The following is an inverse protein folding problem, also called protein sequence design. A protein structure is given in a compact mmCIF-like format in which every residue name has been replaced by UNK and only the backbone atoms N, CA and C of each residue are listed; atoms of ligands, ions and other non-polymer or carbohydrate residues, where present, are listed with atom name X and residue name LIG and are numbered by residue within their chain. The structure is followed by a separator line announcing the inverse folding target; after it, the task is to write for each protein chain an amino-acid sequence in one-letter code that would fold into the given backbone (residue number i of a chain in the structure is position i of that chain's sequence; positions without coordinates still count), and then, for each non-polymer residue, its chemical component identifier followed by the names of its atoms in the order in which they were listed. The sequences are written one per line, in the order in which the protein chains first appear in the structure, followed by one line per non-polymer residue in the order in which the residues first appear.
data_IF_950326924853
#
_entry.id   IF_950326924853
#
_cell.length_a   1.000
_cell.length_b   1.000
_cell.length_c   1.000
_cell.angle_alpha   90.00
_cell.angle_beta   90.00
_cell.angle_gamma   90.00
#
_symmetry.space_group_name_H-M   'P 1'
#
loop_
_entity.id
_entity.type
_entity.pdbx_description
1 polymer ?
#
# COMPACT_ATOMS: atom_id res chain seq x y z
N UNK A 1 -42.86 29.51 -19.59
CA UNK A 1 -41.33 29.29 -19.55
C UNK A 1 -40.08 28.60 -18.64
N UNK A 2 -39.39 27.73 -19.21
CA UNK A 2 -39.45 26.66 -19.00
C UNK A 2 -37.99 26.72 -17.76
N UNK A 3 -38.03 25.94 -16.42
CA UNK A 3 -37.21 26.34 -15.21
C UNK A 3 -35.78 26.31 -15.26
N UNK A 4 -35.04 27.50 -16.07
CA UNK A 4 -33.60 27.21 -15.81
C UNK A 4 -32.66 26.43 -14.35
N UNK A 5 -33.52 26.69 -13.34
CA UNK A 5 -33.11 25.89 -12.14
C UNK A 5 -32.25 24.72 -12.45
N UNK A 6 -33.01 23.76 -13.26
CA UNK A 6 -33.01 22.34 -13.64
C UNK A 6 -31.58 22.13 -14.06
N UNK A 7 -31.32 23.38 -15.55
CA UNK A 7 -29.96 23.31 -16.24
C UNK A 7 -28.62 23.26 -15.01
N UNK A 8 -29.36 24.17 -13.90
CA UNK A 8 -28.40 24.70 -13.40
C UNK A 8 -27.73 23.78 -11.97
N UNK A 9 -28.64 22.78 -11.41
CA UNK A 9 -28.38 21.67 -11.24
C UNK A 9 -28.08 20.36 -11.73
N UNK A 10 -28.14 20.19 -13.36
CA UNK A 10 -27.37 19.21 -14.73
C UNK A 10 -26.03 20.28 -14.58
N UNK A 11 -25.66 21.36 -14.27
CA UNK A 11 -24.10 22.02 -14.32
C UNK A 11 -23.27 21.34 -13.06
N UNK A 12 -24.18 21.77 -12.05
CA UNK A 12 -23.12 21.18 -10.88
C UNK A 12 -22.85 19.21 -11.13
N UNK A 13 -23.98 18.71 -11.41
CA UNK A 13 -24.21 17.51 -11.25
C UNK A 13 -22.88 17.10 -12.49
N UNK A 14 -22.61 17.77 -13.76
CA UNK A 14 -21.95 17.32 -14.65
C UNK A 14 -20.81 17.91 -14.94
N UNK A 15 -20.51 18.51 -13.69
CA UNK A 15 -18.92 19.52 -13.87
C UNK A 15 -18.53 18.30 -12.75
N UNK A 16 -17.65 17.23 -13.62
CA UNK A 16 -16.68 16.32 -13.01
C UNK A 16 -15.53 17.03 -12.65
N UNK A 17 -15.44 18.25 -11.44
CA UNK A 17 -13.90 18.29 -11.19
C UNK A 17 -12.68 18.72 -11.68
N UNK A 18 -12.39 19.97 -11.99
CA UNK A 18 -11.60 20.47 -12.04
C UNK A 18 -11.34 21.68 -11.29
N UNK A 19 -10.62 22.12 -9.78
CA UNK A 19 -9.46 22.63 -9.32
C UNK A 19 -9.23 22.31 -7.83
N UNK A 20 -8.12 22.30 -8.04
CA UNK A 20 -7.37 22.77 -7.08
C UNK A 20 -7.84 23.39 -5.75
N UNK A 21 -7.13 22.91 -4.87
CA UNK A 21 -7.42 23.27 -3.25
C UNK A 21 -6.34 22.23 -2.19
N UNK A 22 -5.41 22.57 -2.42
CA UNK A 22 -4.44 22.14 -0.90
C UNK A 22 -4.42 21.23 -0.43
N UNK A 23 -4.17 19.75 -0.94
CA UNK A 23 -4.54 18.21 0.13
C UNK A 23 -3.06 17.71 -1.19
N UNK A 24 -1.95 18.28 -0.82
CA UNK A 24 -0.91 17.77 -1.71
C UNK A 24 -0.08 16.93 -0.98
N UNK A 25 0.33 15.41 -1.31
CA UNK A 25 0.75 14.47 -1.18
C UNK A 25 0.46 13.29 -0.73
N UNK A 26 -0.90 12.95 0.11
CA UNK A 26 -1.10 11.61 0.91
C UNK A 26 -2.43 11.08 0.52
N UNK A 27 -3.12 12.60 0.91
CA UNK A 27 -4.96 12.54 1.03
C UNK A 27 -5.41 11.66 -0.22
N UNK A 28 -4.87 12.37 -1.46
CA UNK A 28 -5.43 12.05 -2.87
C UNK A 28 -4.68 10.47 -3.13
N UNK A 29 -3.90 10.56 -2.46
CA UNK A 29 -3.02 8.63 -2.61
C UNK A 29 -3.71 7.93 -2.14
N UNK A 30 -4.93 8.19 -1.33
CA UNK A 30 -5.41 7.42 -0.29
C UNK A 30 -6.80 7.14 -0.35
N UNK A 31 -7.47 7.88 -1.24
CA UNK A 31 -8.90 7.79 -1.76
C UNK A 31 -9.17 6.40 -1.71
N UNK A 32 -10.51 6.26 -0.99
CA UNK A 32 -11.20 4.88 -1.11
C UNK A 32 -11.38 4.68 -2.56
N UNK A 33 -10.73 3.38 -2.50
CA UNK A 33 -10.35 2.62 -4.27
C UNK A 33 -9.70 3.28 -5.24
N UNK A 34 -8.39 3.97 -4.35
CA UNK A 34 -7.07 4.46 -5.15
C UNK A 34 -5.87 3.66 -4.39
N UNK A 35 -6.00 2.18 -4.42
CA UNK A 35 -4.53 2.05 -3.80
C UNK A 35 -3.02 2.00 -4.21
N UNK A 36 -3.53 2.81 -5.57
CA UNK A 36 -1.94 3.05 -6.69
C UNK A 36 -1.53 3.92 -5.96
N UNK A 37 -1.50 4.79 -4.65
CA UNK A 37 -0.41 5.75 -4.45
C UNK A 37 0.28 5.80 -3.72
N UNK A 38 0.96 4.54 -2.48
CA UNK A 38 1.71 4.86 -1.77
C UNK A 38 2.98 3.91 -2.57
N UNK A 39 2.61 3.77 -3.74
CA UNK A 39 3.43 2.98 -4.49
C UNK A 39 4.09 4.27 -5.22
N UNK A 40 3.62 5.67 -5.42
CA UNK A 40 4.64 6.49 -5.95
C UNK A 40 5.83 6.96 -4.84
N UNK A 41 6.02 6.86 -3.37
CA UNK A 41 6.60 7.37 -2.21
C UNK A 41 7.90 5.75 -2.71
N UNK A 42 7.97 4.81 -3.27
CA UNK A 42 9.15 3.76 -3.44
C UNK A 42 9.65 4.12 -4.58
N UNK A 43 9.77 5.52 -5.02
CA UNK A 43 9.97 5.35 -6.27
C UNK A 43 11.72 6.09 -6.63
N UNK A 44 12.54 6.35 -5.25
CA UNK A 44 13.44 7.47 -5.58
C UNK A 44 14.58 6.41 -5.61
N UNK A 45 14.86 5.36 -5.44
CA UNK A 45 15.98 4.66 -5.41
C UNK A 45 16.07 4.61 -7.25
N UNK A 46 17.42 4.24 -7.52
CA UNK A 46 17.97 3.82 -9.03
C UNK A 46 17.16 3.18 -9.68
N UNK A 47 17.16 1.87 -9.24
CA UNK A 47 16.43 0.70 -9.50
C UNK A 47 14.88 0.98 -9.46
N UNK A 48 14.47 2.11 -9.01
CA UNK A 48 12.58 2.51 -9.29
C UNK A 48 12.61 3.17 -10.49
N UNK A 49 13.66 4.36 -10.74
CA UNK A 49 13.37 5.29 -12.01
C UNK A 49 13.36 4.64 -13.32
N UNK A 50 14.52 3.39 -13.52
CA UNK A 50 13.97 2.62 -14.51
C UNK A 50 12.12 2.05 -14.50
N UNK A 51 12.08 1.69 -13.47
CA UNK A 51 10.39 1.34 -13.48
C UNK A 51 9.54 2.60 -13.68
N UNK A 52 9.89 3.88 -13.35
CA UNK A 52 8.77 4.60 -13.56
C UNK A 52 8.94 5.35 -15.12
N UNK A 53 10.44 5.20 -15.47
CA UNK A 53 10.59 5.36 -17.23
C UNK A 53 9.99 4.72 -18.26
N UNK A 54 9.58 3.67 -17.96
CA UNK A 54 8.69 2.25 -18.48
C UNK A 54 7.50 2.45 -18.26
N UNK A 55 6.82 2.86 -17.51
CA UNK A 55 5.63 2.94 -16.53
C UNK A 55 4.88 4.48 -16.57
N UNK A 56 4.57 4.71 -18.02
CA UNK A 56 3.86 5.88 -17.90
C UNK A 56 2.39 5.61 -17.21
N UNK A 57 2.31 7.11 -16.62
CA UNK A 57 0.79 7.57 -15.99
C UNK A 57 -0.32 6.99 -15.79
N UNK A 58 -0.59 5.69 -16.82
CA UNK A 58 -1.92 4.65 -16.62
C UNK A 58 -1.70 3.19 -16.61
N UNK A 59 -0.59 2.84 -15.26
CA UNK A 59 -0.41 1.61 -15.51
C UNK A 59 -1.13 1.40 -13.86
N UNK A 60 -2.08 0.99 -13.72
CA UNK A 60 -2.71 0.79 -12.33
C UNK A 60 -1.68 -0.28 -11.85
N UNK A 61 -0.79 -0.43 -10.88
CA UNK A 61 -0.25 -0.83 -9.94
C UNK A 61 -1.40 -1.95 -9.00
N UNK A 62 -1.78 -2.96 -9.61
CA UNK A 62 -2.77 -4.05 -8.83
C UNK A 62 -2.46 -5.28 -9.68
N UNK A 63 -1.29 -6.06 -9.02
CA UNK A 63 -1.17 -7.35 -8.94
C UNK A 63 -1.47 -7.73 -10.62
N UNK A 64 -0.71 -8.00 -11.81
CA UNK A 64 -1.49 -8.64 -12.94
C UNK A 64 -2.39 -8.07 -14.01
N UNK A 65 -1.97 -7.40 -14.80
CA UNK A 65 -2.55 -6.65 -16.01
C UNK A 65 -4.20 -6.92 -15.91
N UNK A 66 -4.81 -5.58 -15.95
CA UNK A 66 -6.08 -4.37 -16.14
C UNK A 66 -7.44 -5.28 -16.07
N UNK A 67 -7.43 -6.67 -15.89
CA UNK A 67 -8.50 -7.49 -15.93
C UNK A 67 -8.59 -8.58 -15.13
N UNK A 68 -7.44 -9.20 -15.49
CA UNK A 68 -7.22 -10.63 -14.76
C UNK A 68 -7.13 -10.40 -13.32
N UNK A 69 -6.11 -9.26 -12.95
CA UNK A 69 -5.84 -9.06 -12.16
C UNK A 69 -6.90 -8.33 -10.63
N UNK A 70 -7.83 -7.85 -11.62
CA UNK A 70 -8.72 -7.35 -10.20
C UNK A 70 -9.72 -8.48 -9.91
N UNK A 71 -10.21 -9.61 -11.15
CA UNK A 71 -10.82 -11.12 -10.60
C UNK A 71 -9.82 -11.72 -9.26
N UNK A 72 -8.69 -11.61 -9.31
CA UNK A 72 -7.76 -12.14 -8.53
C UNK A 72 -8.18 -11.80 -7.36
N UNK A 73 -7.95 -10.83 -7.71
CA UNK A 73 -7.70 -9.51 -6.51
C UNK A 73 -9.39 -9.80 -5.20
N UNK A 74 -10.01 -9.56 -6.09
CA UNK A 74 -11.51 -9.85 -5.56
C UNK A 74 -11.66 -11.22 -4.91
N UNK A 75 -10.79 -12.58 -5.61
CA UNK A 75 -10.78 -13.67 -5.21
C UNK A 75 -10.06 -13.46 -4.10
N UNK A 76 -9.27 -12.77 -3.92
CA UNK A 76 -7.88 -13.18 -2.20
C UNK A 76 -9.29 -12.14 -1.29
N UNK A 77 -9.59 -11.08 -1.58
CA UNK A 77 -10.58 -10.12 -0.66
C UNK A 77 -11.37 -11.19 0.01
N UNK A 78 -11.92 -12.18 -0.98
CA UNK A 78 -13.27 -13.12 -0.63
C UNK A 78 -12.76 -14.20 0.12
N UNK A 79 -11.43 -14.72 0.23
CA UNK A 79 -10.53 -15.55 0.99
C UNK A 79 -10.41 -15.19 2.22
N UNK A 80 -9.60 -13.57 2.05
CA UNK A 80 -9.18 -12.99 3.93
C UNK A 80 -10.51 -12.98 4.70
N UNK A 81 -11.71 -12.52 3.57
CA UNK A 81 -13.17 -12.19 4.72
C UNK A 81 -13.55 -13.34 5.12
N UNK A 82 -13.09 -14.79 4.54
CA UNK A 82 -13.50 -15.64 4.65
C UNK A 82 -12.90 -15.92 6.07
N UNK A 83 -11.53 -15.84 6.44
CA UNK A 83 -10.93 -16.30 7.32
C UNK A 83 -11.04 -15.44 8.37
N UNK A 84 -11.75 -14.57 8.21
CA UNK A 84 -12.16 -13.26 9.64
C UNK A 84 -14.01 -13.99 9.46
N UNK A 85 -14.68 -15.09 9.44
CA UNK A 85 -15.78 -15.17 9.72
C UNK A 85 -16.69 -15.19 10.77
N UNK A 86 -15.18 -15.27 11.99
CA UNK A 86 -15.52 -14.71 13.60
C UNK A 86 -15.68 -13.67 13.91
N UNK A 87 -15.03 -12.26 13.11
CA UNK A 87 -15.12 -11.19 13.19
C UNK A 87 -16.44 -10.56 12.76
N UNK A 88 -17.44 -10.24 13.15
CA UNK A 88 -18.67 -9.56 12.68
C UNK A 88 -18.42 -8.70 12.11
N UNK A 89 -17.48 -7.62 12.82
CA UNK A 89 -17.31 -6.41 12.17
C UNK A 89 -15.91 -6.24 11.17
N UNK A 90 -15.50 -6.98 10.98
CA UNK A 90 -14.51 -7.39 10.02
C UNK A 90 -15.06 -7.28 8.27
N UNK A 91 -14.41 -6.09 7.39
CA UNK A 91 -15.29 -5.48 6.15
C UNK A 91 -16.14 -4.84 6.02
N UNK A 92 -16.76 -4.49 7.36
CA UNK A 92 -17.30 -3.64 7.51
C UNK A 92 -17.43 -2.03 7.83
N UNK A 93 -16.17 -1.88 8.24
CA UNK A 93 -15.44 -0.42 8.35
C UNK A 93 -14.22 -0.01 7.32
N UNK A 94 -14.03 1.04 6.88
CA UNK A 94 -12.69 1.42 6.41
C UNK A 94 -12.32 1.94 7.57
N UNK A 95 -10.73 1.76 7.31
CA UNK A 95 -9.67 2.76 8.37
C UNK A 95 -9.67 4.24 7.99
N UNK A 96 -9.92 5.09 8.83
CA UNK A 96 -9.06 6.33 8.35
C UNK A 96 -8.00 6.44 7.21
N UNK A 97 -8.08 7.53 6.43
CA UNK A 97 -6.79 7.72 5.17
C UNK A 97 -5.75 8.03 5.86
N UNK A 98 -5.65 8.51 6.97
CA UNK A 98 -4.62 9.02 7.74
C UNK A 98 -3.79 8.04 8.46
N UNK A 99 -4.68 7.30 9.00
CA UNK A 99 -4.09 6.10 9.94
C UNK A 99 -3.73 4.46 9.15
N UNK A 100 -4.30 4.61 8.48
CA UNK A 100 -3.53 3.97 6.96
C UNK A 100 -3.08 3.48 6.14
N UNK A 101 -2.52 5.26 5.83
CA UNK A 101 -1.12 6.06 5.27
C UNK A 101 -0.06 5.50 6.26
N UNK A 102 -0.04 5.94 7.60
CA UNK A 102 0.79 5.66 8.49
C UNK A 102 1.11 4.05 9.26
N UNK A 103 0.43 3.17 9.20
CA UNK A 103 0.08 1.87 9.01
C UNK A 103 1.65 1.17 7.79
N UNK A 104 0.94 1.90 6.42
CA UNK A 104 1.48 1.37 4.79
C UNK A 104 3.24 1.87 5.47
N UNK A 105 2.94 3.21 5.38
CA UNK A 105 4.45 3.53 5.74
C UNK A 105 5.37 3.04 7.01
N UNK A 106 4.51 2.57 8.13
CA UNK A 106 5.20 1.28 8.99
C UNK A 106 5.34 -0.05 8.36
N UNK A 107 4.39 -0.33 7.84
CA UNK A 107 4.86 -1.36 7.05
C UNK A 107 5.89 -1.67 5.92
N UNK A 108 5.92 -0.95 5.43
CA UNK A 108 7.03 -0.43 4.33
C UNK A 108 8.69 -0.31 5.25
N UNK A 109 9.01 0.36 6.32
CA UNK A 109 9.86 0.30 7.01
C UNK A 109 9.95 -1.12 8.10
N UNK A 110 9.30 -1.56 8.36
CA UNK A 110 9.28 -3.02 8.83
C UNK A 110 9.95 -3.69 7.77
N UNK A 111 9.21 -3.71 7.05
CA UNK A 111 9.22 -4.96 5.86
C UNK A 111 11.14 -4.75 5.35
N UNK A 112 11.58 -3.43 5.34
CA UNK A 112 13.33 -3.07 5.18
C UNK A 112 13.71 -3.81 6.26
N UNK A 113 13.72 -3.39 7.11
CA UNK A 113 14.15 -3.73 8.87
C UNK A 113 13.96 -5.04 8.39
N UNK A 114 13.69 -6.25 8.05
CA UNK A 114 13.18 -7.76 7.88
C UNK A 114 14.17 -8.63 8.18
N UNK A 115 14.97 -7.94 7.61
CA UNK A 115 16.28 -9.04 7.55
C UNK A 115 17.38 -8.56 8.90
N UNK A 116 16.95 -8.06 9.84
CA UNK A 116 18.01 -7.52 11.11
C UNK A 116 18.91 -6.89 11.30
N UNK A 117 19.11 -6.01 10.13
CA UNK A 117 19.76 -4.29 10.26
C UNK A 117 19.35 -3.39 9.18
N UNK A 118 19.28 -2.22 9.77
CA UNK A 118 19.21 -0.88 9.52
C UNK A 118 20.92 -0.20 9.58
N UNK A 119 21.29 -0.07 8.55
CA UNK A 119 22.60 0.67 8.89
C UNK A 119 22.20 2.25 9.11
N UNK A 120 23.31 2.78 9.16
CA UNK A 120 22.85 4.22 9.12
C UNK A 120 23.13 4.90 8.02
N UNK A 121 23.44 3.76 7.02
CA UNK A 121 23.58 4.34 5.10
C UNK A 121 21.98 4.43 4.93
N UNK A 122 21.59 3.39 4.96
CA UNK A 122 20.39 2.19 4.87
C UNK A 122 19.40 3.73 5.33
N UNK A 123 19.21 4.32 6.83
CA UNK A 123 18.73 5.13 7.38
C UNK A 123 18.67 6.93 6.75
N UNK A 124 20.04 6.82 6.00
CA UNK A 124 20.40 8.19 5.81
C UNK A 124 19.75 8.19 4.33
N UNK A 125 19.84 7.13 3.58
CA UNK A 125 18.94 6.87 2.38
C UNK A 125 17.82 7.08 2.05
N UNK A 126 16.84 6.35 3.12
CA UNK A 126 15.90 6.74 3.29
C UNK A 126 15.41 8.06 3.39
N UNK A 127 16.04 8.60 4.37
CA UNK A 127 15.34 9.99 5.03
C UNK A 127 15.88 11.38 4.02
N UNK A 128 16.79 11.06 3.04
CA UNK A 128 16.98 11.77 1.70
C UNK A 128 16.10 11.53 0.71
N UNK A 129 15.32 10.26 0.22
CA UNK A 129 14.63 9.95 0.03
C UNK A 129 13.03 10.40 -0.17
N UNK A 130 12.88 10.68 1.43
CA UNK A 130 11.62 11.11 1.99
C UNK A 130 11.49 13.06 1.34
N UNK A 131 12.73 13.31 1.73
CA UNK A 131 12.69 14.85 1.49
C UNK A 131 13.10 15.41 -0.11
N UNK A 132 13.57 14.63 -0.80
CA UNK A 132 13.49 14.01 -2.58
C UNK A 132 12.06 14.44 -3.08
N UNK A 133 10.95 13.40 -2.30
CA UNK A 133 10.33 13.11 -2.80
C UNK A 133 9.00 14.34 -1.89
N UNK A 134 9.43 15.06 -1.41
CA UNK A 134 8.66 16.69 -0.88
C UNK A 134 7.68 15.47 0.53
N UNK A 135 8.04 14.64 1.09
CA UNK A 135 7.12 13.97 1.58
C UNK A 135 6.75 14.76 2.60
N UNK A 136 5.68 15.48 3.43
CA UNK A 136 5.54 16.82 4.46
C UNK A 136 6.06 15.93 5.88
N UNK A 137 6.01 16.65 6.40
CA UNK A 137 7.14 16.77 8.17
C UNK A 137 6.55 15.15 8.52
N UNK A 138 5.00 15.17 8.53
CA UNK A 138 4.60 14.20 9.16
C UNK A 138 4.86 12.81 8.90
N UNK A 139 4.74 12.25 7.69
CA UNK A 139 5.87 11.21 6.96
C UNK A 139 6.89 10.57 7.83
N UNK A 140 7.74 11.62 7.60
CA UNK A 140 9.19 11.41 7.76
C UNK A 140 8.81 11.34 9.70
N UNK A 141 8.20 11.56 10.69
CA UNK A 141 7.92 11.60 12.02
C UNK A 141 7.59 10.15 11.54
N UNK A 142 6.81 9.56 11.03
CA UNK A 142 6.25 7.95 11.20
C UNK A 142 7.14 6.98 10.68
N UNK A 143 8.01 7.33 9.41
CA UNK A 143 9.27 6.86 9.30
C UNK A 143 10.39 6.68 10.15
N UNK A 144 10.47 7.77 11.55
CA UNK A 144 11.26 7.62 12.01
C UNK A 144 10.92 6.59 13.16
N UNK A 145 9.50 7.34 13.66
CA UNK A 145 8.81 6.56 14.58
C UNK A 145 8.84 4.52 14.61
N UNK A 146 8.93 4.60 13.15
CA UNK A 146 8.76 2.94 12.91
C UNK A 146 9.93 2.25 12.96
N UNK A 147 11.61 3.25 12.95
CA UNK A 147 13.15 2.94 12.71
C UNK A 147 13.47 2.65 14.11
N UNK A 148 12.71 3.52 14.77
CA UNK A 148 13.19 2.69 16.31
C UNK A 148 11.79 1.64 17.01
N UNK A 149 10.99 1.59 16.20
CA UNK A 149 10.30 0.04 16.94
C UNK A 149 10.68 -0.71 16.48
N UNK A 150 10.84 -2.11 17.36
CA UNK A 150 11.00 -3.18 17.22
C UNK A 150 10.27 -3.78 15.88
N UNK A 151 10.59 -4.93 15.46
CA UNK A 151 9.47 -5.82 14.21
C UNK A 151 8.87 -6.09 14.98
N UNK A 152 7.53 -6.17 14.25
CA UNK A 152 6.02 -6.23 15.08
C UNK A 152 5.11 -6.64 14.46
N UNK A 153 4.65 -8.05 13.32
CA UNK A 153 4.13 -8.23 12.54
C UNK A 153 2.52 -7.75 13.16
N UNK A 154 2.13 -8.34 14.16
CA UNK A 154 0.93 -8.09 15.24
C UNK A 154 0.88 -6.50 15.47
N UNK A 155 1.60 -5.93 15.47
CA UNK A 155 1.63 -4.05 15.67
C UNK A 155 0.89 -3.44 14.36
N UNK A 156 1.80 -4.37 13.42
CA UNK A 156 0.82 -3.86 12.16
C UNK A 156 -0.21 -4.21 11.78
N UNK A 157 -1.06 -5.82 12.15
CA UNK A 157 -2.30 -6.13 11.81
C UNK A 157 -3.16 -5.54 12.86
N UNK A 158 -2.62 -5.00 13.77
CA UNK A 158 -3.40 -4.45 15.12
C UNK A 158 -4.39 -3.01 14.58
N UNK A 159 -5.61 -3.36 14.45
CA UNK A 159 -6.65 -2.14 14.30
C UNK A 159 -7.24 -2.47 12.73
N UNK A 160 -6.54 -3.31 11.78
CA UNK A 160 -6.89 -3.99 10.65
C UNK A 160 -8.33 -4.45 10.50
N UNK A 161 -8.96 -3.74 9.85
CA UNK A 161 -10.63 -3.93 9.65
C UNK A 161 -11.30 -4.25 8.67
N UNK A 162 -10.73 -4.87 7.84
CA UNK A 162 -10.79 -4.77 6.40
C UNK A 162 -9.81 -5.62 5.67
N UNK A 163 -10.55 -6.83 4.54
CA UNK A 163 -9.79 -7.63 4.31
C UNK A 163 -8.52 -6.56 3.06
N UNK A 164 -8.98 -5.75 2.40
CA UNK A 164 -8.31 -4.90 1.18
C UNK A 164 -7.29 -4.64 1.90
N UNK A 165 -7.26 -3.32 3.38
CA UNK A 165 -5.69 -3.06 3.72
C UNK A 165 -5.29 -4.03 4.02
N UNK A 166 -5.56 -5.46 4.68
CA UNK A 166 -4.86 -6.54 5.30
C UNK A 166 -3.85 -6.88 4.31
N UNK A 167 -4.39 -7.25 2.76
CA UNK A 167 -3.91 -7.49 1.54
C UNK A 167 -2.73 -6.45 1.24
N UNK A 168 -3.22 -5.32 1.44
CA UNK A 168 -2.42 -4.02 0.97
C UNK A 168 -1.07 -4.50 2.24
N UNK A 169 -1.35 -3.72 3.07
CA UNK A 169 0.12 -4.37 3.92
C UNK A 169 0.62 -5.53 3.67
N UNK A 170 0.28 -7.21 3.03
CA UNK A 170 0.86 -7.69 3.02
C UNK A 170 1.70 -7.96 2.10
N UNK A 171 1.08 -7.08 0.75
CA UNK A 171 1.12 -6.96 -0.82
C UNK A 171 2.68 -6.01 -0.81
N UNK A 172 2.90 -5.17 -0.21
CA UNK A 172 3.57 -3.75 -0.05
C UNK A 172 4.65 -4.52 0.80
N UNK A 173 4.70 -5.10 2.15
CA UNK A 173 5.77 -6.18 2.44
C UNK A 173 6.89 -6.89 1.69
N UNK A 174 6.03 -7.82 0.74
CA UNK A 174 6.47 -8.86 -0.58
C UNK A 174 7.01 -7.85 -1.51
N UNK A 175 6.55 -6.58 -1.70
CA UNK A 175 7.36 -5.51 -2.72
C UNK A 175 8.43 -5.43 -2.60
N UNK A 176 8.44 -4.50 -1.21
CA UNK A 176 10.09 -4.46 -0.34
C UNK A 176 10.99 -5.64 -0.10
N UNK A 177 10.61 -6.82 0.26
CA UNK A 177 11.55 -7.66 0.66
C UNK A 177 11.96 -8.52 -0.58
N UNK A 178 13.26 -8.70 -0.91
CA UNK A 178 13.78 -9.99 -1.66
C UNK A 178 13.91 -11.32 -0.91
N UNK A 179 13.07 -11.93 -0.76
CA UNK A 179 13.42 -12.85 0.00
C UNK A 179 14.85 -13.91 -0.23
N UNK A 180 15.54 -13.97 0.67
CA UNK A 180 17.08 -13.87 0.32
C UNK A 180 17.82 -14.64 1.66
N UNK A 181 17.23 -13.99 2.93
CA UNK A 181 17.52 -14.70 4.22
C UNK A 181 16.09 -15.29 4.96
N UNK A 182 16.79 -15.87 5.86
CA UNK A 182 15.82 -16.99 6.73
C UNK A 182 14.92 -15.74 7.51
N UNK A 183 15.21 -14.85 8.04
CA UNK A 183 14.51 -13.30 8.95
C UNK A 183 13.46 -13.20 8.15
N UNK A 184 13.65 -12.57 7.07
CA UNK A 184 12.59 -11.97 5.90
C UNK A 184 11.27 -13.10 6.11
N UNK A 185 11.62 -14.17 5.17
CA UNK A 185 10.58 -15.53 5.26
C UNK A 185 10.07 -15.61 6.40
N UNK A 186 10.52 -15.42 7.88
CA UNK A 186 10.28 -15.49 9.14
C UNK A 186 9.01 -14.35 9.25
N UNK A 187 9.71 -13.28 8.82
CA UNK A 187 8.56 -11.79 8.93
C UNK A 187 7.60 -12.00 7.91
N UNK A 188 7.82 -12.41 6.44
CA UNK A 188 6.43 -12.64 5.69
C UNK A 188 5.52 -13.28 6.30
N UNK A 189 5.62 -14.69 6.97
CA UNK A 189 5.04 -15.55 7.29
C UNK A 189 4.50 -15.31 9.00
N UNK A 190 4.48 -14.78 9.72
CA UNK A 190 4.24 -13.92 10.74
C UNK A 190 3.34 -12.91 10.64
N UNK A 191 3.39 -11.95 9.51
CA UNK A 191 2.63 -10.72 9.12
C UNK A 191 1.49 -11.55 8.40
N UNK A 192 1.62 -12.94 7.73
CA UNK A 192 0.19 -13.15 6.85
C UNK A 192 -0.33 -13.91 8.15
N UNK A 193 0.33 -14.39 8.97
CA UNK A 193 -0.29 -15.03 9.86
C UNK A 193 -0.73 -14.11 11.04
N UNK A 194 -0.93 -13.11 11.40
CA UNK A 194 -1.12 -11.80 11.73
C UNK A 194 -2.61 -11.22 11.23
N UNK A 195 -2.24 -10.92 10.32
CA UNK A 195 -2.89 -10.58 9.04
C UNK A 195 -4.71 -11.55 8.94
N UNK A 196 -4.42 -12.78 9.38
CA UNK A 196 -5.13 -14.24 8.80
C UNK A 196 -5.34 -14.31 7.48
N UNK A 197 -4.14 -13.91 6.36
CA UNK A 197 -3.85 -14.24 5.37
C UNK A 197 -3.76 -15.95 4.85
N UNK A 198 -5.20 -16.22 4.28
CA UNK A 198 -4.89 -17.87 4.48
C UNK A 198 -3.47 -18.30 3.23
N UNK A 199 -3.06 -18.98 3.36
CA UNK A 199 -2.08 -19.62 2.28
C UNK A 199 -1.78 -19.56 1.05
N UNK A 200 -2.74 -19.70 0.70
CA UNK A 200 -3.60 -19.98 -1.11
C UNK A 200 -3.31 -18.53 -1.79
N UNK A 201 -3.72 -17.45 -0.63
CA UNK A 201 -3.42 -16.16 -0.91
C UNK A 201 -2.65 -15.43 -0.84
N UNK A 202 -1.58 -16.21 -0.05
CA UNK A 202 0.12 -15.72 0.36
C UNK A 202 0.55 -16.28 -0.69
N UNK A 203 0.38 -17.50 -0.78
CA UNK A 203 1.56 -17.84 -1.97
C UNK A 203 1.01 -17.43 -3.65
N UNK A 204 -0.01 -17.15 -4.03
CA UNK A 204 -0.50 -16.51 -5.04
C UNK A 204 0.61 -14.88 -4.95
N UNK A 205 0.46 -14.00 -3.91
CA UNK A 205 0.73 -12.51 -3.73
C UNK A 205 2.16 -12.59 -3.78
N UNK A 206 2.87 -13.75 -3.21
CA UNK A 206 4.55 -13.68 -3.45
C UNK A 206 4.64 -14.30 -4.66
N UNK A 207 3.76 -15.21 -5.91
CA UNK A 207 3.93 -15.27 -7.05
C UNK A 207 3.99 -14.52 -7.78
N UNK A 208 3.08 -13.34 -7.68
CA UNK A 208 2.40 -12.34 -8.92
C UNK A 208 3.82 -11.16 -8.12
N UNK A 209 4.23 -11.30 -7.46
CA UNK A 209 4.93 -9.89 -6.60
C UNK A 209 6.24 -10.39 -7.29
N UNK A 210 7.14 -11.78 -7.47
CA UNK A 210 8.50 -12.38 -7.77
C UNK A 210 8.36 -12.42 -9.80
N UNK A 211 7.38 -12.31 -10.13
CA UNK A 211 7.02 -12.35 -11.69
C UNK A 211 7.29 -11.00 -11.70
N UNK A 212 6.45 -10.26 -11.28
CA UNK A 212 6.96 -8.91 -11.49
C UNK A 212 8.40 -8.03 -11.63
N UNK A 213 9.05 -8.63 -10.22
CA UNK A 213 10.46 -8.04 -9.76
C UNK A 213 11.41 -8.86 -11.26
N UNK A 214 11.16 -10.08 -11.64
CA UNK A 214 11.75 -10.50 -12.97
C UNK A 214 11.25 -9.80 -14.00
N UNK A 215 10.29 -8.99 -14.66
CA UNK A 215 10.06 -8.17 -15.42
C UNK A 215 9.95 -6.75 -15.43
N UNK A 216 10.65 -6.39 -14.14
CA UNK A 216 11.09 -5.01 -14.05
C UNK A 216 13.18 -4.93 -13.74
N UNK A 217 14.04 -6.02 -13.82
CA UNK A 217 15.24 -6.34 -13.79
C UNK A 217 15.78 -6.87 -15.28
#
# INVERSE_FOLDING_TARGET
MKNSWMQQIQSLLGQKSGSNGSTEGIGKLLAPGALGGLVGVLLANKSSRKLVGKFGKNALIIGGSAAAGAVLWNKYKSRVKATHQDEPQFGMQSTPVDLRAKRLVQALVFAAKSDGHIDDDERRAIDDSLTQLQIGEEAQAWVQQAIEQPLNPDALAFGVKNEEEALEVYYLSCMVIDVDHFMERGYLDALASSLKIPDDVKQGIEGDVNQKKRELA
#
